data_IF_415919500706
#
_entry.id   IF_415919500706
#
_cell.length_a   1.000
_cell.length_b   1.000
_cell.length_c   1.000
_cell.angle_alpha   90.00
_cell.angle_beta   90.00
_cell.angle_gamma   90.00
#
_symmetry.space_group_name_H-M   'P 1'
#
loop_
_entity.id
_entity.type
_entity.pdbx_description
1 polymer ?
#
# COMPACT_ATOMS: atom_id res chain seq x y z
N UNK A 1 -3.89 -16.57 -24.62
CA UNK A 1 -4.75 -16.45 -22.86
C UNK A 1 -4.59 -15.34 -22.74
N UNK A 2 -5.10 -14.09 -22.98
CA UNK A 2 -5.41 -12.96 -21.95
C UNK A 2 -5.78 -12.84 -21.21
N UNK A 3 -5.74 -13.51 -19.91
CA UNK A 3 -6.72 -12.98 -18.91
C UNK A 3 -6.99 -12.05 -18.83
N UNK A 4 -8.05 -11.41 -19.17
CA UNK A 4 -8.66 -9.68 -18.76
C UNK A 4 -8.62 -9.88 -17.17
N UNK A 5 -7.39 -9.58 -16.62
CA UNK A 5 -8.06 -9.32 -15.07
C UNK A 5 -8.61 -8.26 -14.63
N UNK A 6 -9.90 -8.19 -14.38
CA UNK A 6 -10.83 -7.34 -14.51
C UNK A 6 -9.73 -6.17 -13.31
N UNK A 7 -9.40 -4.90 -14.08
CA UNK A 7 -8.00 -4.23 -13.47
C UNK A 7 -9.23 -3.56 -12.06
N UNK A 8 -10.27 -3.61 -12.13
CA UNK A 8 -11.22 -3.09 -10.79
C UNK A 8 -10.62 -4.23 -9.42
N UNK A 9 -11.04 -5.33 -9.88
CA UNK A 9 -10.93 -6.57 -9.11
C UNK A 9 -9.82 -6.42 -8.10
N UNK A 10 -8.26 -5.96 -8.72
CA UNK A 10 -6.73 -6.30 -8.05
C UNK A 10 -6.86 -4.57 -7.34
N UNK A 11 -7.43 -3.51 -8.27
CA UNK A 11 -7.18 -1.97 -7.30
C UNK A 11 -7.66 -2.68 -6.10
N UNK A 12 -9.37 -3.15 -6.21
CA UNK A 12 -9.17 -3.22 -4.76
C UNK A 12 -8.88 -4.18 -3.76
N UNK A 13 -8.21 -5.31 -4.83
CA UNK A 13 -7.28 -6.58 -3.50
C UNK A 13 -6.12 -5.67 -3.20
N UNK A 14 -5.42 -4.23 -3.60
CA UNK A 14 -4.82 -3.96 -3.03
C UNK A 14 -5.06 -3.26 -2.36
N UNK A 15 -5.79 -2.28 -2.47
CA UNK A 15 -6.58 -1.17 -1.42
C UNK A 15 -6.78 -1.84 0.03
N UNK A 16 -7.21 -3.08 -0.27
CA UNK A 16 -7.38 -3.53 1.14
C UNK A 16 -6.07 -4.48 1.90
N UNK A 17 -5.08 -5.12 0.50
CA UNK A 17 -4.33 -4.80 1.46
C UNK A 17 -3.49 -4.20 2.31
N UNK A 18 -3.21 -2.83 1.68
CA UNK A 18 -3.05 -1.29 2.00
C UNK A 18 -3.61 -1.28 3.59
N UNK A 19 -5.03 -1.36 3.45
CA UNK A 19 -5.70 -0.82 4.92
C UNK A 19 -4.73 -1.85 6.18
N UNK A 20 -5.11 -3.53 5.26
CA UNK A 20 -4.45 -4.07 6.37
C UNK A 20 -3.29 -3.95 6.94
N UNK A 21 -2.36 -3.95 5.73
CA UNK A 21 -0.58 -3.70 6.60
C UNK A 21 -0.59 -2.28 7.05
N UNK A 22 -1.24 -1.51 6.53
CA UNK A 22 -1.19 0.18 7.47
C UNK A 22 -2.07 -0.33 9.35
N UNK A 23 -2.76 -1.13 9.67
CA UNK A 23 -3.13 -1.41 10.49
C UNK A 23 -2.23 -2.34 11.36
N UNK A 24 -0.96 -2.82 10.78
CA UNK A 24 -0.06 -3.63 11.48
C UNK A 24 0.89 -2.63 12.67
N UNK A 25 1.15 -1.22 11.73
CA UNK A 25 1.79 -0.48 12.37
C UNK A 25 1.53 -0.01 13.91
N UNK A 26 2.79 -0.46 14.43
CA UNK A 26 2.42 -0.47 16.42
C UNK A 26 2.92 1.56 16.53
N UNK A 27 3.77 1.91 15.56
CA UNK A 27 4.48 3.34 16.00
C UNK A 27 3.91 4.39 15.14
N UNK A 28 4.67 5.30 15.65
CA UNK A 28 4.30 7.00 15.04
C UNK A 28 5.83 7.17 14.22
N UNK A 29 4.99 8.23 13.12
CA UNK A 29 6.03 8.91 12.22
C UNK A 29 7.22 9.59 13.21
N UNK A 30 8.25 10.29 12.99
CA UNK A 30 9.31 11.21 13.71
C UNK A 30 8.26 12.40 13.95
N UNK A 31 6.87 13.10 13.29
CA UNK A 31 6.60 14.19 13.69
C UNK A 31 5.05 13.35 14.72
N UNK A 32 5.24 12.50 15.35
CA UNK A 32 3.94 11.86 16.30
C UNK A 32 2.86 11.49 15.59
N UNK A 33 2.92 11.36 14.35
CA UNK A 33 1.60 10.83 13.67
C UNK A 33 1.72 9.38 13.20
N UNK A 34 0.57 8.43 13.71
CA UNK A 34 0.16 7.28 13.50
C UNK A 34 0.47 7.09 12.10
N UNK A 35 1.43 6.08 11.63
CA UNK A 35 1.72 5.68 9.95
C UNK A 35 0.39 4.99 9.48
N UNK A 36 -0.53 4.12 10.33
CA UNK A 36 -1.60 3.59 9.95
C UNK A 36 -2.61 4.81 9.46
N UNK A 37 -2.64 6.06 9.47
CA UNK A 37 -3.79 7.01 9.07
C UNK A 37 -2.86 7.49 7.83
N UNK A 38 -2.22 7.93 7.94
CA UNK A 38 -1.31 8.32 7.01
C UNK A 38 -1.11 7.33 5.67
N UNK A 39 -0.98 6.52 5.95
CA UNK A 39 -0.59 5.45 4.41
C UNK A 39 -2.19 5.37 4.08
N UNK A 40 -3.66 5.26 5.23
CA UNK A 40 -4.91 5.34 4.39
C UNK A 40 -5.17 6.46 3.88
N UNK A 41 -4.50 7.62 4.14
CA UNK A 41 -5.52 8.78 3.68
C UNK A 41 -4.44 8.84 2.63
N UNK A 42 -3.50 8.40 2.18
CA UNK A 42 -2.47 8.61 0.68
C UNK A 42 -3.16 7.42 -0.35
N UNK A 43 -3.37 6.18 0.60
CA UNK A 43 -3.65 5.54 -0.49
C UNK A 43 -5.10 5.86 -1.65
N UNK A 44 -5.82 6.15 -0.30
CA UNK A 44 -7.45 6.65 -0.98
C UNK A 44 -7.10 8.22 -2.05
N UNK A 45 -6.11 8.93 -1.61
CA UNK A 45 -6.06 9.74 -2.49
C UNK A 45 -5.60 9.44 -3.78
N UNK A 46 -4.49 8.54 -3.68
CA UNK A 46 -4.39 8.08 -5.17
C UNK A 46 -5.00 7.40 -6.03
N UNK A 47 -6.07 6.63 -5.07
CA UNK A 47 -6.85 5.90 -5.50
C UNK A 47 -8.15 6.83 -6.37
N UNK A 48 -8.43 7.46 -6.01
CA UNK A 48 -9.04 8.63 -5.97
C UNK A 48 -8.53 9.62 -7.59
N UNK A 49 -7.69 9.90 -7.42
CA UNK A 49 -6.77 10.76 -8.41
C UNK A 49 -6.79 10.12 -9.48
N UNK A 50 -6.49 8.71 -9.52
CA UNK A 50 -6.55 7.26 -10.77
C UNK A 50 -8.14 7.28 -11.11
N UNK A 51 -9.10 7.26 -10.71
CA UNK A 51 -10.68 6.91 -10.43
C UNK A 51 -11.42 6.67 -11.67
N UNK A 52 -10.67 8.09 -12.64
CA UNK A 52 -11.08 7.94 -14.22
C UNK A 52 -10.11 7.53 -15.56
N UNK A 53 -8.89 6.57 -14.72
CA UNK A 53 -8.12 6.37 -15.35
C UNK A 53 -8.81 4.96 -16.15
N UNK A 54 -9.01 5.07 -17.69
CA UNK A 54 -9.32 3.97 -18.08
C UNK A 54 -8.13 3.48 -19.00
N UNK A 55 -6.83 3.64 -19.74
CA UNK A 55 -6.12 2.92 -20.33
C UNK A 55 -5.60 1.70 -19.47
N UNK A 56 -5.80 0.78 -19.77
CA UNK A 56 -5.74 -0.82 -19.16
C UNK A 56 -4.00 -1.10 -19.09
N UNK A 57 -3.09 -0.49 -19.72
CA UNK A 57 -1.97 -0.36 -19.34
C UNK A 57 -1.12 0.22 -18.48
N UNK A 58 -1.92 1.78 -18.37
CA UNK A 58 -1.66 2.20 -17.34
C UNK A 58 -1.78 2.09 -16.03
N UNK A 59 -2.88 1.30 -15.73
CA UNK A 59 -4.03 0.51 -14.60
C UNK A 59 -2.57 -0.33 -14.20
N UNK A 60 -2.34 -1.29 -14.65
CA UNK A 60 -1.38 -2.50 -14.79
C UNK A 60 -0.32 -1.97 -14.29
N UNK A 61 0.40 -0.81 -15.13
CA UNK A 61 1.58 -0.12 -14.66
C UNK A 61 1.13 0.10 -12.92
N UNK A 62 0.35 0.89 -12.50
CA UNK A 62 0.15 1.67 -11.57
C UNK A 62 -0.01 0.01 -10.36
N UNK A 63 -0.79 -0.66 -10.79
CA UNK A 63 -0.87 -2.05 -9.61
C UNK A 63 0.44 -2.60 -9.16
N UNK A 64 1.24 -2.62 -10.43
CA UNK A 64 2.79 -3.91 -10.68
C UNK A 64 3.45 -2.55 -9.49
N UNK A 65 3.38 -1.39 -9.54
CA UNK A 65 4.42 -0.63 -8.75
C UNK A 65 3.56 -0.14 -7.38
N UNK A 66 2.92 -0.40 -7.31
CA UNK A 66 1.76 -0.51 -6.03
C UNK A 66 1.62 -2.07 -5.10
N UNK A 67 1.97 -2.91 -5.82
CA UNK A 67 2.43 -3.92 -5.18
C UNK A 67 3.89 -3.82 -4.79
N UNK A 68 4.76 -3.13 -5.87
CA UNK A 68 5.87 -3.83 -4.91
C UNK A 68 6.15 -2.44 -3.88
N UNK A 69 5.49 -1.37 -4.18
CA UNK A 69 5.51 -0.33 -2.66
C UNK A 69 5.16 -0.90 -1.49
N UNK A 70 4.14 -1.24 -1.67
CA UNK A 70 3.75 -2.28 -0.27
C UNK A 70 4.42 -3.34 0.35
N UNK A 71 5.02 -4.17 -0.77
CA UNK A 71 5.87 -5.26 -0.19
C UNK A 71 6.87 -4.93 0.54
N UNK A 72 7.89 -3.13 -0.10
CA UNK A 72 8.83 -3.04 0.07
C UNK A 72 8.50 -1.66 2.16
N UNK A 73 7.51 -1.98 2.11
CA UNK A 73 6.84 -1.02 3.13
C UNK A 73 6.61 -2.57 4.35
N UNK A 74 6.22 -3.67 3.83
CA UNK A 74 6.30 -4.47 4.76
C UNK A 74 7.53 -4.89 5.42
N UNK A 75 8.47 -5.33 4.21
CA UNK A 75 10.01 -5.49 4.46
C UNK A 75 10.72 -4.26 5.90
N UNK A 76 10.62 -3.17 5.25
CA UNK A 76 10.74 -1.82 6.03
C UNK A 76 9.83 -2.14 7.67
N UNK A 77 8.89 -2.58 8.31
CA UNK A 77 8.60 -2.94 8.84
C UNK A 77 8.53 -3.81 9.80
N UNK A 78 9.40 -4.88 8.85
CA UNK A 78 9.92 -6.10 9.52
C UNK A 78 11.27 -5.65 10.19
N UNK A 79 12.42 -5.21 9.69
CA UNK A 79 13.50 -4.67 10.01
C UNK A 79 13.30 -3.66 11.46
N UNK A 80 11.52 -2.88 10.93
CA UNK A 80 11.73 -1.81 11.91
C UNK A 80 11.24 -2.88 13.40
N UNK A 81 10.63 -3.41 13.45
CA UNK A 81 10.48 -4.44 14.69
C UNK A 81 11.02 -4.90 15.09
N UNK A 82 12.31 -5.48 14.36
CA UNK A 82 13.52 -6.27 15.07
C UNK A 82 14.44 -5.85 15.17
N UNK A 83 14.36 -4.43 15.19
CA UNK A 83 15.49 -2.71 15.94
C UNK A 83 14.55 -2.58 17.10
N UNK A 84 13.81 -2.53 17.34
CA UNK A 84 12.82 -2.61 18.04
C UNK A 84 12.88 -3.86 19.50
N UNK A 85 13.48 -4.80 18.83
CA UNK A 85 13.19 -5.92 19.71
C UNK A 85 14.56 -6.08 20.23
N UNK A 86 15.65 -5.62 19.25
CA UNK A 86 16.85 -6.16 19.91
C UNK A 86 17.57 -4.74 20.81
N UNK A 87 16.84 -3.49 20.46
CA UNK A 87 16.88 -2.37 21.33
C UNK A 87 16.08 -2.40 22.76
N UNK A 88 15.72 -3.47 23.21
CA UNK A 88 14.66 -4.19 24.31
C UNK A 88 15.67 -4.55 25.55
#
# INVERSE_FOLDING_TARGET
>A
MTKFVTSKKEVLALYREIIRVSRAFQWNNEQGQPWAKILRENARKEIEMARHETNTENIARMLVVGWDCLHQVQSKMVEKADEMEKNK
#
